data_IF_934157694150
#
_entry.id   IF_934157694150
#
_cell.length_a   1.000
_cell.length_b   1.000
_cell.length_c   1.000
_cell.angle_alpha   90.00
_cell.angle_beta   90.00
_cell.angle_gamma   90.00
#
_symmetry.space_group_name_H-M   'P 1'
#
loop_
_entity.id
_entity.type
_entity.pdbx_description
1 polymer ?
#
# COMPACT_ATOMS: atom_id res chain seq x y z
N UNK A 1 -42.64 -73.54 9.22
CA UNK A 1 -43.86 -72.45 8.77
C UNK A 1 -43.98 -71.96 9.43
N UNK A 2 -43.65 -70.69 10.09
CA UNK A 2 -44.44 -69.82 11.05
C UNK A 2 -44.45 -68.20 10.52
N UNK A 3 -45.29 -67.77 9.59
CA UNK A 3 -45.07 -66.49 8.83
C UNK A 3 -45.66 -65.40 10.27
N UNK A 4 -43.95 -64.42 10.16
CA UNK A 4 -44.15 -63.24 11.30
C UNK A 4 -45.08 -62.07 10.77
N UNK A 5 -46.05 -61.49 10.99
CA UNK A 5 -46.65 -60.35 10.42
C UNK A 5 -45.42 -58.95 10.77
N UNK A 6 -45.24 -58.04 10.26
CA UNK A 6 -44.69 -56.89 10.01
C UNK A 6 -45.48 -55.68 10.28
N UNK A 7 -45.91 -54.97 11.51
CA UNK A 7 -46.39 -53.86 12.01
C UNK A 7 -45.82 -52.69 11.36
N UNK A 8 -45.78 -51.86 10.04
CA UNK A 8 -45.77 -50.56 10.16
C UNK A 8 -46.24 -49.67 10.68
N UNK A 9 -45.11 -48.86 11.60
CA UNK A 9 -45.45 -47.44 12.38
C UNK A 9 -44.85 -46.89 11.91
N UNK A 10 -45.68 -45.64 11.26
CA UNK A 10 -45.72 -44.80 10.57
C UNK A 10 -45.60 -43.23 11.81
N UNK A 11 -44.25 -42.82 11.85
CA UNK A 11 -43.41 -42.08 12.54
C UNK A 11 -43.70 -40.91 11.98
N UNK A 12 -44.65 -39.97 11.87
CA UNK A 12 -44.73 -38.50 11.18
C UNK A 12 -43.48 -37.44 11.98
N UNK A 13 -42.82 -37.21 10.92
CA UNK A 13 -41.36 -35.96 12.07
C UNK A 13 -42.04 -34.56 11.71
N UNK A 14 -42.42 -34.05 12.75
CA UNK A 14 -42.78 -32.36 12.16
C UNK A 14 -40.71 -32.08 12.08
N UNK A 15 -41.09 -31.78 11.06
CA UNK A 15 -39.78 -30.82 10.17
C UNK A 15 -39.51 -28.76 10.55
N UNK A 16 -39.42 -28.70 12.14
CA UNK A 16 -39.28 -27.37 12.28
C UNK A 16 -38.10 -27.00 11.97
N UNK A 17 -38.34 -26.02 10.76
CA UNK A 17 -37.23 -25.15 10.09
C UNK A 17 -37.42 -24.30 10.91
N UNK A 18 -36.07 -24.56 11.81
CA UNK A 18 -35.46 -23.53 12.41
C UNK A 18 -34.16 -22.41 11.77
N UNK A 19 -34.66 -21.52 11.39
CA UNK A 19 -34.33 -20.28 10.92
C UNK A 19 -33.04 -19.87 11.45
N UNK A 20 -31.70 -20.40 11.51
CA UNK A 20 -30.88 -19.75 11.59
C UNK A 20 -30.42 -19.15 11.53
N UNK A 21 -30.81 -17.43 12.30
CA UNK A 21 -29.93 -16.35 11.72
C UNK A 21 -28.40 -16.38 12.23
N UNK A 22 -28.04 -15.86 10.77
CA UNK A 22 -26.47 -15.76 11.11
C UNK A 22 -26.04 -14.61 11.32
N UNK A 23 -25.10 -14.23 12.49
CA UNK A 23 -24.49 -12.93 13.25
C UNK A 23 -24.65 -12.14 11.71
N UNK A 24 -25.30 -10.97 11.56
CA UNK A 24 -24.76 -10.09 10.58
C UNK A 24 -23.24 -9.39 11.47
N UNK A 25 -22.16 -9.63 11.01
CA UNK A 25 -21.12 -9.22 11.47
C UNK A 25 -21.10 -7.70 10.60
N UNK A 26 -21.81 -6.47 10.60
CA UNK A 26 -21.96 -5.82 9.65
C UNK A 26 -20.25 -5.50 10.12
N UNK A 27 -19.36 -5.54 9.48
CA UNK A 27 -17.97 -5.08 9.06
C UNK A 27 -18.77 -3.54 9.01
N UNK A 28 -18.32 -2.46 9.64
CA UNK A 28 -18.59 -0.97 9.27
C UNK A 28 -17.91 -0.53 8.30
N UNK A 29 -18.80 0.23 7.30
CA UNK A 29 -18.51 0.54 6.21
C UNK A 29 -17.56 1.98 6.27
N UNK A 30 -16.15 1.76 5.75
CA UNK A 30 -15.37 2.21 5.63
C UNK A 30 -16.05 3.26 4.71
N UNK A 31 -16.11 5.06 5.47
CA UNK A 31 -16.48 5.79 4.42
C UNK A 31 -15.16 6.42 3.46
N UNK A 32 -15.51 6.32 2.50
CA UNK A 32 -14.76 6.75 1.42
C UNK A 32 -14.58 5.75 0.39
N UNK A 33 -15.59 5.30 -0.11
CA UNK A 33 -15.66 4.33 -1.64
C UNK A 33 -14.79 4.66 -2.84
N UNK A 34 -13.70 5.04 -3.12
CA UNK A 34 -12.92 5.53 -4.25
C UNK A 34 -11.30 5.30 -4.42
N UNK A 35 -10.93 5.06 -5.11
CA UNK A 35 -9.35 4.82 -5.49
C UNK A 35 -8.90 6.43 -4.69
N UNK A 36 -7.40 5.84 -3.86
CA UNK A 36 -6.82 7.63 -3.73
C UNK A 36 -6.31 8.12 -4.92
N UNK A 37 -6.55 9.01 -5.72
CA UNK A 37 -5.84 9.80 -7.14
C UNK A 37 -4.54 10.61 -6.07
N UNK A 38 -3.77 10.31 -7.21
CA UNK A 38 -2.29 11.27 -7.06
C UNK A 38 -2.06 11.98 -8.44
N UNK A 39 -2.25 12.99 -8.25
CA UNK A 39 -1.87 14.18 -9.53
C UNK A 39 -0.52 14.23 -9.18
N UNK A 40 0.55 14.34 -10.43
CA UNK A 40 1.95 14.62 -10.21
C UNK A 40 2.14 16.15 -11.71
N UNK A 41 1.83 16.69 -11.15
CA UNK A 41 2.38 18.18 -12.02
C UNK A 41 3.35 18.68 -11.85
N UNK A 42 3.83 19.10 -13.10
CA UNK A 42 5.03 20.38 -13.00
C UNK A 42 4.41 21.54 -13.42
N UNK A 43 4.86 22.87 -12.64
CA UNK A 43 4.32 23.68 -13.00
C UNK A 43 5.27 24.71 -13.38
N UNK A 44 6.98 24.56 -13.17
CA UNK A 44 7.84 25.34 -13.76
C UNK A 44 8.93 24.11 -13.84
N UNK A 45 9.74 24.27 -14.91
CA UNK A 45 10.63 23.59 -15.13
C UNK A 45 11.61 22.90 -13.81
N UNK A 46 12.28 23.49 -13.12
CA UNK A 46 12.69 22.75 -11.77
C UNK A 46 11.39 22.98 -10.66
N UNK A 47 10.45 23.45 -10.88
CA UNK A 47 9.17 22.82 -9.59
C UNK A 47 7.88 22.24 -9.91
N UNK A 48 7.85 21.38 -9.12
CA UNK A 48 6.78 20.12 -9.43
C UNK A 48 5.75 20.10 -7.91
N UNK A 49 4.40 20.44 -8.37
CA UNK A 49 3.51 19.75 -7.62
C UNK A 49 2.84 18.31 -7.77
N UNK A 50 2.84 17.88 -6.46
CA UNK A 50 1.93 16.46 -6.86
C UNK A 50 0.61 16.63 -5.74
N UNK A 51 -0.52 16.58 -6.18
CA UNK A 51 -1.76 16.48 -5.02
C UNK A 51 -2.34 14.98 -4.83
N UNK A 52 -2.64 14.38 -3.66
CA UNK A 52 -3.07 13.15 -3.57
C UNK A 52 -4.35 13.72 -3.49
N UNK A 53 -5.70 13.11 -3.64
CA UNK A 53 -6.98 13.10 -3.18
C UNK A 53 -7.82 11.63 -3.17
N UNK A 54 -8.53 11.42 -2.53
CA UNK A 54 -9.54 10.13 -2.15
C UNK A 54 -10.73 10.74 -2.11
N UNK A 55 -11.84 10.33 -3.22
CA UNK A 55 -12.98 10.38 -3.40
C UNK A 55 -13.73 10.55 -2.71
N UNK A 56 -14.80 11.56 -2.00
CA UNK A 56 -15.67 11.64 -0.97
C UNK A 56 -14.67 12.42 0.33
N UNK A 57 -13.83 12.69 0.07
CA UNK A 57 -12.82 13.42 1.49
C UNK A 57 -11.82 13.78 0.97
N UNK A 58 -11.58 15.02 -0.05
CA UNK A 58 -10.68 15.20 -0.69
C UNK A 58 -9.24 16.20 0.66
N UNK A 59 -8.35 14.85 0.81
CA UNK A 59 -7.19 15.41 0.92
C UNK A 59 -6.01 15.58 0.13
N UNK A 60 -6.08 17.09 0.11
CA UNK A 60 -5.01 17.48 -1.12
C UNK A 60 -3.01 17.68 -0.66
N UNK A 61 -2.38 17.02 -1.09
CA UNK A 61 -1.23 16.52 -0.43
C UNK A 61 -0.31 17.27 -1.38
N UNK A 62 0.60 18.19 -1.44
CA UNK A 62 1.87 18.60 -1.65
C UNK A 62 2.89 17.20 -1.86
N UNK A 63 3.15 16.51 -2.67
CA UNK A 63 4.16 15.56 -2.90
C UNK A 63 5.75 15.83 -3.64
N UNK A 64 6.32 14.96 -3.15
CA UNK A 64 8.14 14.94 -4.09
C UNK A 64 8.03 13.53 -4.85
N UNK A 65 8.25 13.92 -6.09
CA UNK A 65 8.35 12.18 -6.67
C UNK A 65 9.88 12.43 -7.92
N UNK A 66 9.82 11.54 -8.59
CA UNK A 66 11.39 11.25 -9.28
C UNK A 66 11.75 12.24 -9.92
N UNK A 67 13.24 12.07 -9.82
CA UNK A 67 14.04 13.24 -9.99
C UNK A 67 14.35 13.29 -11.67
N UNK A 68 14.47 12.50 -12.33
CA UNK A 68 14.04 12.18 -13.71
C UNK A 68 12.53 12.34 -14.49
N UNK A 69 11.49 12.44 -13.70
CA UNK A 69 10.21 12.96 -13.87
C UNK A 69 9.25 11.25 -13.94
N UNK A 70 8.14 11.27 -14.25
CA UNK A 70 7.64 10.05 -14.27
C UNK A 70 7.70 9.21 -15.83
N UNK A 71 7.12 7.58 -15.47
CA UNK A 71 7.50 6.64 -16.51
C UNK A 71 5.50 6.62 -17.48
N UNK A 72 5.88 6.36 -18.12
CA UNK A 72 4.16 6.04 -18.82
C UNK A 72 4.00 4.32 -18.54
N UNK A 73 2.50 4.28 -18.53
CA UNK A 73 1.42 3.59 -18.27
C UNK A 73 2.14 2.16 -18.30
N UNK A 74 2.37 1.19 -17.50
CA UNK A 74 2.61 0.11 -18.01
C UNK A 74 4.66 -0.39 -18.33
N UNK A 75 5.21 0.71 -18.24
CA UNK A 75 6.72 0.68 -18.40
C UNK A 75 7.60 0.03 -17.16
N UNK A 76 8.06 -0.58 -17.49
CA UNK A 76 9.58 -1.09 -16.28
C UNK A 76 9.96 0.01 -15.47
N UNK A 77 10.10 -0.10 -14.39
CA UNK A 77 10.43 1.02 -12.88
C UNK A 77 11.61 0.91 -13.19
N UNK A 78 12.01 1.98 -13.56
CA UNK A 78 13.65 2.90 -13.50
C UNK A 78 13.80 3.81 -12.15
N UNK A 79 15.06 3.66 -12.21
CA UNK A 79 15.73 4.48 -10.71
C UNK A 79 15.20 6.26 -11.30
N UNK A 80 14.54 6.82 -10.53
CA UNK A 80 14.21 8.55 -10.46
C UNK A 80 12.97 8.92 -11.27
N UNK A 81 12.57 7.47 -11.86
CA UNK A 81 11.24 7.46 -12.56
C UNK A 81 10.29 7.09 -11.88
N UNK A 82 9.05 8.05 -11.50
CA UNK A 82 8.21 7.46 -10.94
C UNK A 82 6.72 7.06 -11.95
N UNK A 83 6.54 5.21 -11.32
CA UNK A 83 5.74 5.18 -12.74
C UNK A 83 4.17 5.59 -12.54
N UNK A 84 3.68 5.37 -13.46
CA UNK A 84 1.85 6.06 -14.05
C UNK A 84 1.40 4.84 -14.08
N UNK A 85 0.32 5.03 -13.15
CA UNK A 85 -0.81 4.40 -13.24
C UNK A 85 -1.68 4.03 -12.06
N UNK A 86 -2.55 2.57 -12.31
CA UNK A 86 -3.05 1.87 -10.88
C UNK A 86 -2.19 1.08 -10.25
N UNK A 87 -2.23 1.07 -8.82
CA UNK A 87 -1.47 0.61 -8.03
C UNK A 87 -2.92 0.05 -7.26
N UNK A 88 -2.27 -0.98 -6.54
CA UNK A 88 -2.79 -1.30 -5.03
C UNK A 88 -1.90 -0.94 -3.81
N UNK A 89 -2.81 -0.99 -2.88
CA UNK A 89 -1.81 -0.98 -1.61
C UNK A 89 -1.07 -2.60 -1.18
N UNK A 90 -0.13 -2.73 -1.02
CA UNK A 90 -0.01 -4.02 -0.65
C UNK A 90 0.88 -4.26 0.78
N UNK A 91 1.16 -3.05 1.38
CA UNK A 91 1.50 -2.70 2.74
C UNK A 91 1.57 -1.45 3.46
N UNK A 92 1.40 -1.48 4.34
CA UNK A 92 1.08 -0.22 5.41
C UNK A 92 2.38 -0.38 6.69
N UNK A 93 3.24 0.57 6.71
CA UNK A 93 4.54 0.87 7.95
C UNK A 93 4.66 2.09 8.53
N UNK A 94 4.56 1.66 9.91
CA UNK A 94 4.82 3.11 10.83
C UNK A 94 4.89 2.74 11.94
N UNK A 95 5.47 3.73 12.99
CA UNK A 95 5.56 3.31 14.27
C UNK A 95 4.68 2.76 14.86
N UNK A 96 3.45 3.16 14.90
CA UNK A 96 1.96 2.63 15.40
C UNK A 96 1.01 1.50 14.34
N UNK A 97 1.33 1.63 13.15
CA UNK A 97 0.08 0.51 12.41
C UNK A 97 1.95 -0.23 11.72
N UNK A 98 1.34 -1.42 11.72
CA UNK A 98 2.31 -2.26 10.71
C UNK A 98 0.85 -3.75 9.76
N UNK A 99 0.97 -3.31 8.48
CA UNK A 99 -0.14 -4.31 7.76
C UNK A 99 0.22 -4.46 6.91
N UNK A 100 0.52 -5.76 6.47
CA UNK A 100 0.98 -6.40 4.93
C UNK A 100 0.72 -7.59 4.23
N UNK A 101 0.08 -7.52 3.34
CA UNK A 101 -0.11 -8.52 2.46
C UNK A 101 0.23 -9.82 2.40
N UNK A 102 -0.24 -11.35 2.55
CA UNK A 102 0.36 -12.46 3.18
C UNK A 102 1.43 -12.79 2.06
N UNK A 103 1.24 -12.72 0.94
CA UNK A 103 2.10 -13.04 -0.18
C UNK A 103 3.13 -12.60 -0.18
N UNK A 104 3.84 -11.49 0.46
CA UNK A 104 4.82 -10.60 1.16
C UNK A 104 5.13 -10.97 2.40
N UNK A 105 4.46 -11.30 3.39
CA UNK A 105 5.04 -11.64 3.93
C UNK A 105 5.76 -13.38 3.88
N UNK A 106 4.77 -14.04 3.10
CA UNK A 106 5.48 -15.48 2.79
C UNK A 106 6.72 -15.55 1.67
N UNK A 107 6.84 -14.17 0.96
CA UNK A 107 7.75 -14.31 0.03
C UNK A 107 8.97 -13.62 1.41
N UNK A 108 9.01 -13.01 2.21
CA UNK A 108 9.75 -12.78 3.40
C UNK A 108 10.73 -13.70 3.21
N UNK A 109 10.38 -14.86 3.53
CA UNK A 109 10.57 -16.31 4.71
C UNK A 109 10.36 -15.68 6.10
N UNK A 110 9.95 -14.60 6.60
CA UNK A 110 9.87 -14.08 8.11
C UNK A 110 8.29 -14.39 8.46
N UNK A 111 8.37 -14.33 9.84
CA UNK A 111 6.72 -13.98 10.30
C UNK A 111 6.55 -12.78 10.53
N UNK A 112 5.06 -12.53 10.79
CA UNK A 112 4.47 -11.29 10.61
C UNK A 112 5.11 -10.58 11.58
N UNK A 113 5.33 -11.32 13.12
CA UNK A 113 5.80 -10.43 14.62
C UNK A 113 7.46 -10.08 14.05
N UNK A 114 8.34 -10.72 13.02
CA UNK A 114 9.72 -10.54 13.06
C UNK A 114 9.64 -9.40 11.94
N UNK A 115 8.66 -9.30 11.34
CA UNK A 115 8.71 -7.86 10.41
C UNK A 115 8.18 -6.80 10.93
N UNK A 116 7.09 -7.06 11.20
CA UNK A 116 6.16 -5.32 12.09
C UNK A 116 7.52 -4.80 13.25
N UNK A 117 8.20 -5.89 13.83
CA UNK A 117 9.86 -5.36 14.90
C UNK A 117 10.81 -4.56 14.13
N UNK A 118 11.12 -5.81 13.51
CA UNK A 118 12.53 -4.89 12.64
C UNK A 118 12.44 -4.34 11.31
N UNK A 119 11.19 -4.47 10.41
CA UNK A 119 11.59 -3.83 9.05
C UNK A 119 11.13 -2.71 8.95
N UNK A 120 10.09 -1.81 9.33
CA UNK A 120 9.85 -0.09 9.01
C UNK A 120 11.13 0.43 10.43
N UNK A 121 11.48 0.05 11.33
CA UNK A 121 12.69 0.75 12.10
C UNK A 121 13.83 0.68 10.97
N UNK A 122 14.57 -0.45 10.74
CA UNK A 122 15.30 -1.16 10.07
C UNK A 122 15.64 -0.10 8.72
N UNK A 123 14.09 0.07 7.78
CA UNK A 123 14.50 0.61 6.75
C UNK A 123 14.30 2.36 6.58
N UNK A 124 14.02 2.64 8.44
CA UNK A 124 13.98 4.46 8.07
C UNK A 124 15.61 4.78 9.03
N UNK A 125 15.96 3.76 9.64
CA UNK A 125 17.48 3.71 10.18
C UNK A 125 18.56 3.62 9.09
N UNK A 126 18.50 3.50 7.99
CA UNK A 126 19.37 2.87 6.52
C UNK A 126 19.60 4.12 6.06
N UNK A 127 20.72 4.73 5.94
CA UNK A 127 21.61 5.79 4.92
C UNK A 127 21.06 5.20 3.50
N UNK A 128 19.98 5.28 2.92
CA UNK A 128 19.79 4.60 1.41
C UNK A 128 21.10 5.57 0.43
N UNK A 129 21.04 6.70 0.33
CA UNK A 129 22.28 7.53 0.02
C UNK A 129 23.56 7.80 -0.03
N UNK A 130 23.64 7.09 1.45
CA UNK A 130 25.65 7.24 1.95
C UNK A 130 25.57 8.48 2.11
N UNK A 131 25.13 9.65 2.30
CA UNK A 131 25.32 11.25 2.76
C UNK A 131 24.96 11.61 4.01
N UNK A 132 24.98 10.39 4.90
CA UNK A 132 25.32 10.41 6.54
C UNK A 132 24.26 10.48 6.90
N UNK A 133 23.08 10.74 6.82
CA UNK A 133 21.65 10.96 7.09
C UNK A 133 21.04 9.34 6.98
N UNK A 134 20.05 9.89 7.95
CA UNK A 134 18.76 8.60 8.66
C UNK A 134 17.49 9.33 8.48
N UNK A 135 16.15 8.25 8.79
CA UNK A 135 14.96 8.48 8.75
C UNK A 135 14.57 8.98 7.14
N UNK A 136 14.89 8.85 6.21
CA UNK A 136 14.71 9.02 4.82
C UNK A 136 13.15 8.54 4.60
N UNK A 137 12.64 7.45 4.65
CA UNK A 137 11.34 7.40 4.93
C UNK A 137 10.21 8.00 5.84
N UNK A 138 10.83 9.23 6.60
CA UNK A 138 10.19 10.02 7.39
C UNK A 138 9.26 8.89 8.60
N UNK A 139 8.03 9.05 8.27
CA UNK A 139 7.58 8.71 10.00
C UNK A 139 6.39 7.87 8.79
N UNK A 140 6.50 7.11 8.07
CA UNK A 140 5.58 5.82 7.40
C UNK A 140 6.02 5.33 6.43
N UNK A 141 5.32 4.32 5.37
CA UNK A 141 5.64 4.13 4.56
C UNK A 141 4.72 2.97 3.71
N UNK A 142 3.79 3.53 2.67
CA UNK A 142 3.02 2.98 2.03
C UNK A 142 3.36 2.35 0.73
N UNK A 143 3.70 1.24 0.61
CA UNK A 143 4.12 0.24 -0.67
C UNK A 143 2.92 -0.08 -1.49
N UNK A 144 3.59 -0.04 -2.89
CA UNK A 144 2.34 -0.07 -4.28
C UNK A 144 2.42 -1.08 -4.79
N UNK A 145 1.82 -1.94 -5.56
CA UNK A 145 2.32 -3.06 -6.14
C UNK A 145 1.52 -2.50 -7.50
N UNK A 146 1.66 -2.74 -8.53
CA UNK A 146 0.88 -1.88 -10.03
C UNK A 146 -0.31 -3.18 -10.40
N UNK A 147 -1.55 -2.51 -11.19
CA UNK A 147 -1.80 -3.19 -11.68
C UNK A 147 -2.76 -2.86 -13.15
N UNK A 148 -2.28 -3.68 -14.25
CA UNK A 148 -2.21 -5.10 -14.05
C UNK A 148 -0.51 -5.24 -13.78
N UNK A 149 0.28 -6.42 -13.20
CA UNK A 149 1.23 -6.60 -12.50
C UNK A 149 2.56 -6.59 -13.70
N UNK A 150 3.23 -5.70 -13.37
CA UNK A 150 4.40 -5.47 -14.05
C UNK A 150 6.01 -5.79 -13.53
N UNK A 151 6.80 -6.03 -13.97
CA UNK A 151 8.03 -6.44 -13.28
C UNK A 151 8.38 -5.26 -12.39
N UNK A 152 8.79 -5.16 -11.65
CA UNK A 152 9.03 -4.44 -10.21
C UNK A 152 10.33 -4.97 -9.66
N UNK A 153 11.57 -4.12 -9.24
CA UNK A 153 12.57 -4.57 -8.70
C UNK A 153 12.28 -4.52 -7.18
N UNK A 154 11.32 -5.47 -6.78
CA UNK A 154 10.89 -5.54 -5.26
C UNK A 154 11.84 -6.59 -4.93
N UNK A 155 12.65 -5.92 -3.78
CA UNK A 155 13.35 -7.64 -3.12
C UNK A 155 13.36 -7.44 -1.48
N UNK A 156 13.42 -8.55 -0.65
CA UNK A 156 13.54 -8.57 0.49
C UNK A 156 15.50 -8.77 0.54
N UNK A 157 16.13 -8.31 1.01
CA UNK A 157 17.58 -8.07 1.26
C UNK A 157 17.75 -7.82 3.01
N UNK A 158 19.34 -8.34 2.67
CA UNK A 158 20.33 -7.16 3.92
C UNK A 158 20.80 -6.22 3.41
N UNK A 159 20.91 -5.27 3.98
CA UNK A 159 22.14 -4.28 4.02
C UNK A 159 23.18 -3.80 5.33
N UNK A 160 24.10 -4.11 5.60
CA UNK A 160 24.84 -3.74 6.51
C UNK A 160 24.32 -4.88 7.68
N UNK A 161 24.17 -6.30 7.62
CA UNK A 161 23.34 -6.72 8.90
C UNK A 161 22.06 -6.45 9.27
N UNK A 162 21.36 -5.89 8.18
CA UNK A 162 20.15 -5.06 8.41
C UNK A 162 19.05 -5.51 7.19
N UNK A 163 17.75 -6.58 7.87
CA UNK A 163 17.13 -6.78 6.83
C UNK A 163 16.39 -5.68 6.31
N UNK A 164 15.70 -5.42 4.93
CA UNK A 164 15.04 -4.47 4.64
C UNK A 164 14.26 -5.11 3.50
N UNK A 165 13.13 -4.30 2.81
CA UNK A 165 12.53 -4.56 1.80
C UNK A 165 12.08 -3.38 1.01
N UNK A 166 12.68 -3.21 -0.23
CA UNK A 166 12.74 -2.05 -1.68
C UNK A 166 11.45 -1.91 -2.44
N UNK A 167 10.62 -1.13 -2.04
CA UNK A 167 9.29 -1.49 -3.05
C UNK A 167 9.06 0.39 -3.49
N UNK A 168 8.31 0.38 -4.87
CA UNK A 168 7.19 1.57 -5.63
C UNK A 168 6.51 2.29 -3.85
N UNK A 169 6.43 3.28 -3.48
CA UNK A 169 6.36 3.57 -2.29
C UNK A 169 5.51 5.16 -2.10
N UNK A 170 4.48 5.62 -1.47
CA UNK A 170 4.44 6.88 -0.55
C UNK A 170 4.84 6.48 0.66
N UNK A 171 6.13 7.84 1.12
CA UNK A 171 6.61 7.69 2.23
C UNK A 171 6.60 9.22 2.75
N UNK A 172 7.25 9.28 3.46
CA UNK A 172 7.20 10.44 4.29
C UNK A 172 8.97 11.06 4.05
N UNK A 173 9.57 11.74 4.64
CA UNK A 173 11.11 11.86 4.31
C UNK A 173 11.34 12.85 6.13
N UNK A 174 12.89 12.72 5.96
CA UNK A 174 13.67 13.46 7.16
C UNK A 174 13.76 14.99 6.25
N UNK A 175 13.63 15.05 5.12
CA UNK A 175 13.68 16.61 4.90
C UNK A 175 12.57 17.11 3.86
N UNK A 176 11.48 18.07 4.78
CA UNK A 176 9.99 18.20 4.24
C UNK A 176 10.47 19.41 3.47
N UNK A 177 11.84 20.20 2.77
CA UNK A 177 12.04 20.92 1.68
C UNK A 177 12.16 19.93 0.51
N UNK A 178 12.51 19.01 0.22
CA UNK A 178 12.16 18.19 -0.83
C UNK A 178 10.41 17.97 -1.06
N UNK A 179 9.40 18.72 -0.66
CA UNK A 179 8.15 17.69 -0.87
C UNK A 179 7.88 19.21 -2.14
N UNK A 180 6.91 18.79 -2.88
CA UNK A 180 7.00 19.87 -4.43
C UNK A 180 7.67 19.99 -5.38
N UNK A 181 9.15 19.07 -5.33
CA UNK A 181 10.13 18.99 -6.50
C UNK A 181 10.47 17.62 -6.99
N UNK A 182 11.37 17.31 -8.08
CA UNK A 182 11.78 16.08 -8.71
C UNK A 182 12.63 15.49 -7.98
N UNK A 183 12.81 15.14 -6.80
CA UNK A 183 14.17 14.81 -6.05
C UNK A 183 14.37 13.13 -5.71
N UNK A 184 13.21 12.28 -5.78
CA UNK A 184 13.76 11.16 -5.22
C UNK A 184 13.89 10.39 -6.45
N UNK A 185 14.39 8.63 -5.80
CA UNK A 185 14.64 7.55 -6.68
C UNK A 185 13.43 6.89 -7.58
N UNK A 186 12.19 7.14 -7.37
CA UNK A 186 10.94 7.05 -8.06
C UNK A 186 9.37 6.99 -6.71
N UNK A 187 9.98 6.86 -6.03
CA UNK A 187 8.46 6.84 -4.76
C UNK A 187 8.28 8.39 -4.50
N UNK A 188 7.40 8.29 -3.88
CA UNK A 188 6.27 9.57 -4.07
C UNK A 188 6.25 10.05 -2.65
N UNK A 189 7.09 11.09 -2.25
CA UNK A 189 7.46 12.02 -0.55
C UNK A 189 6.39 12.26 -0.73
N UNK A 190 5.92 12.50 0.93
CA UNK A 190 4.82 13.37 1.05
C UNK A 190 5.15 13.83 3.02
N UNK A 191 5.14 15.46 3.20
CA UNK A 191 4.66 15.58 4.56
C UNK A 191 4.47 14.89 5.65
N UNK A 192 5.38 14.47 6.72
CA UNK A 192 5.30 13.34 7.58
C UNK A 192 3.65 13.83 8.32
N UNK A 193 3.33 14.94 8.52
CA UNK A 193 1.97 14.73 8.99
C UNK A 193 1.06 14.76 8.25
N UNK A 194 1.11 15.07 6.49
CA UNK A 194 0.28 14.37 5.58
C UNK A 194 -0.20 12.83 5.75
N UNK A 195 1.15 12.19 5.30
CA UNK A 195 1.49 11.46 5.47
C UNK A 195 0.86 10.09 6.65
N UNK A 196 1.01 10.76 7.52
CA UNK A 196 0.19 9.99 9.07
C UNK A 196 -1.41 10.32 8.84
N UNK A 197 -2.07 11.37 8.31
CA UNK A 197 -3.24 11.12 8.08
C UNK A 197 -3.60 10.33 6.76
N UNK A 198 -3.06 10.03 5.83
CA UNK A 198 -3.05 9.11 4.72
C UNK A 198 -3.27 7.66 5.23
N UNK A 199 -1.97 7.32 6.23
CA UNK A 199 -2.14 6.32 6.70
C UNK A 199 -3.11 6.15 7.53
N UNK A 200 -4.37 6.68 8.12
CA UNK A 200 -4.92 6.34 9.25
C UNK A 200 -6.60 6.40 8.30
N UNK A 201 -5.91 6.62 7.40
CA UNK A 201 -7.26 6.36 5.87
C UNK A 201 -7.40 5.44 4.96
N UNK A 202 -6.18 5.23 4.70
CA UNK A 202 -5.92 3.95 3.62
C UNK A 202 -5.56 2.37 4.43
N UNK A 203 -6.01 1.18 3.46
CA UNK A 203 -6.34 -0.04 3.72
C UNK A 203 -5.23 -0.90 2.90
N UNK A 204 -4.95 -2.16 3.26
CA UNK A 204 -4.79 -3.03 2.30
C UNK A 204 -5.92 -3.43 1.40
N UNK A 205 -5.38 -3.62 0.04
CA UNK A 205 -5.96 -3.57 -1.25
C UNK A 205 -6.97 -2.59 -1.88
N UNK A 206 -6.48 -1.16 -1.02
CA UNK A 206 -6.95 0.10 -1.63
C UNK A 206 -6.38 0.15 -2.79
N UNK A 207 -7.02 1.35 -3.91
CA UNK A 207 -6.62 1.10 -4.98
C UNK A 207 -6.22 2.70 -5.17
N UNK A 208 -4.62 3.07 -5.69
CA UNK A 208 -4.34 4.14 -6.08
C UNK A 208 -3.68 4.35 -7.41
N UNK A 209 -4.02 5.80 -7.81
CA UNK A 209 -4.23 5.68 -9.17
C UNK A 209 -3.08 7.13 -9.28
N UNK A 210 -2.03 7.00 -9.98
CA UNK A 210 -1.05 8.00 -9.99
C UNK A 210 -1.06 8.84 -11.56
N UNK A 211 -1.15 9.81 -11.64
CA UNK A 211 -1.36 10.84 -13.18
C UNK A 211 -0.28 11.63 -12.73
N UNK A 212 -0.26 12.07 -14.12
CA UNK A 212 0.45 13.79 -14.88
C UNK A 212 0.31 14.18 -15.60
N UNK A 213 0.23 15.14 -15.58
CA UNK A 213 -0.01 16.21 -17.04
C UNK A 213 1.49 15.99 -17.85
N UNK A 214 2.19 15.84 -17.07
CA UNK A 214 4.01 15.74 -18.11
C UNK A 214 3.94 14.51 -18.88
N UNK A 215 4.96 15.05 -19.99
CA UNK A 215 5.37 13.66 -21.16
C UNK A 215 5.84 12.29 -19.93
N UNK A 216 5.78 11.82 -20.14
CA UNK A 216 6.40 9.94 -19.56
C UNK A 216 7.44 10.18 -20.24
N UNK A 217 8.21 9.17 -19.79
CA UNK A 217 9.09 8.29 -20.55
C UNK A 217 9.13 7.29 -20.42
N UNK A 218 9.43 6.76 -21.58
CA UNK A 218 9.71 5.29 -22.54
C UNK A 218 10.53 4.58 -22.21
#
# INVERSE_FOLDING_TARGET
MRVAQMLMVTSSALMLSGCMQQPNTTKGSSQGEGPIKIELNQLLPQESQGTAAKEGKGMVFEVGYGKNGVGCIGSTFEEGVTPLGTFKVNAIMSKDRFEMDESLIQQSGKTKNYLSENLFNNMNSIDFKGDGETGEYGSGYISLTPVPSTPQPFNFNEYDGTYRWYSFAIHGTNDETRIGKRVTGGCINMKNKQLNKLIKNINLGDEVIVTSNQPCNR
#
